data_IF_735066746262
#
_entry.id   IF_735066746262
#
_cell.length_a   1.000
_cell.length_b   1.000
_cell.length_c   1.000
_cell.angle_alpha   90.00
_cell.angle_beta   90.00
_cell.angle_gamma   90.00
#
_symmetry.space_group_name_H-M   'P 1'
#
loop_
_entity.id
_entity.type
_entity.pdbx_description
1 polymer ?
#
# COMPACT_ATOMS: atom_id res chain seq x y z
N UNK A 1 -9.17 -29.86 19.29
CA UNK A 1 -9.31 -28.66 19.70
C UNK A 1 -8.64 -27.93 17.94
N UNK A 2 -9.89 -27.48 17.33
CA UNK A 2 -9.46 -26.31 16.23
C UNK A 2 -8.75 -25.07 16.95
N UNK A 3 -7.29 -25.01 16.19
CA UNK A 3 -7.19 -23.48 16.61
C UNK A 3 -7.84 -22.34 15.89
N UNK A 4 -9.01 -22.24 16.38
CA UNK A 4 -9.87 -21.30 15.71
C UNK A 4 -8.63 -20.13 15.53
N UNK A 5 -7.75 -19.49 14.63
CA UNK A 5 -7.12 -18.35 14.44
C UNK A 5 -8.23 -17.26 14.99
N UNK A 6 -8.00 -16.01 15.61
CA UNK A 6 -9.03 -15.31 16.14
C UNK A 6 -8.62 -14.23 14.69
N UNK A 7 -10.01 -13.97 14.29
CA UNK A 7 -9.72 -12.79 12.85
C UNK A 7 -9.33 -11.82 13.31
N UNK A 8 -8.96 -11.04 14.55
CA UNK A 8 -8.03 -10.12 14.74
C UNK A 8 -6.38 -10.28 14.71
N UNK A 9 -5.93 -11.98 15.09
CA UNK A 9 -4.50 -11.91 15.06
C UNK A 9 -4.39 -12.51 13.61
N UNK A 10 -5.44 -12.59 12.35
CA UNK A 10 -4.86 -12.97 11.07
C UNK A 10 -4.79 -11.53 10.73
N UNK A 11 -5.54 -10.47 10.67
CA UNK A 11 -5.34 -9.09 10.28
C UNK A 11 -4.05 -8.42 11.00
N UNK A 12 -4.18 -8.16 12.16
CA UNK A 12 -2.86 -8.24 12.87
C UNK A 12 -1.50 -8.90 12.04
N UNK A 13 -1.59 -10.00 11.77
CA UNK A 13 -0.50 -10.42 10.96
C UNK A 13 -0.06 -10.01 10.06
N UNK A 14 -1.41 -9.99 9.03
CA UNK A 14 -1.36 -9.70 7.71
C UNK A 14 -0.39 -8.45 7.56
N UNK A 15 -1.16 -7.33 8.72
CA UNK A 15 -0.59 -5.61 8.60
C UNK A 15 1.04 -5.71 9.06
N UNK A 16 1.33 -6.74 9.83
CA UNK A 16 3.06 -6.57 10.18
C UNK A 16 3.85 -7.22 9.35
N UNK A 17 3.52 -7.71 8.27
CA UNK A 17 4.11 -7.75 6.76
C UNK A 17 5.05 -6.58 6.07
N UNK A 18 4.00 -5.93 6.17
CA UNK A 18 4.40 -4.38 5.31
C UNK A 18 5.96 -4.00 6.51
N UNK A 19 5.75 -4.28 7.53
CA UNK A 19 6.79 -3.89 8.57
C UNK A 19 8.12 -5.15 8.22
N UNK A 20 7.62 -6.16 7.64
CA UNK A 20 8.91 -7.25 7.11
C UNK A 20 9.28 -6.55 5.80
N UNK A 21 8.51 -5.67 4.97
CA UNK A 21 8.90 -5.01 3.72
C UNK A 21 9.98 -4.28 4.56
N UNK A 22 9.62 -3.55 5.17
CA UNK A 22 10.30 -2.54 5.81
C UNK A 22 12.05 -2.73 6.47
N UNK A 23 11.86 -3.97 6.89
CA UNK A 23 13.04 -4.38 7.99
C UNK A 23 13.61 -5.34 6.40
N UNK A 24 13.17 -5.72 5.42
CA UNK A 24 14.03 -6.00 3.92
C UNK A 24 14.72 -4.94 3.37
N UNK A 25 14.11 -3.87 3.59
CA UNK A 25 14.71 -2.64 2.93
C UNK A 25 16.03 -2.22 3.77
N UNK A 26 16.68 -2.61 5.07
CA UNK A 26 17.74 -2.78 5.31
C UNK A 26 18.72 -3.14 5.04
N UNK A 27 18.39 -4.15 4.11
CA UNK A 27 19.10 -5.52 3.65
C UNK A 27 20.24 -4.63 2.59
N UNK A 28 19.52 -3.54 1.63
CA UNK A 28 19.48 -2.68 0.40
C UNK A 28 20.25 -1.66 1.01
N UNK A 29 21.19 -1.68 0.00
CA UNK A 29 21.77 -0.16 -0.19
C UNK A 29 20.53 1.19 -0.78
N UNK A 30 20.16 2.07 -0.54
CA UNK A 30 19.01 2.94 -0.85
C UNK A 30 20.02 3.55 -2.20
N UNK A 31 19.82 3.27 -3.62
CA UNK A 31 20.18 3.81 -4.91
C UNK A 31 18.98 4.64 -5.44
N UNK A 32 19.37 5.36 -6.16
CA UNK A 32 18.08 5.87 -6.99
C UNK A 32 17.58 4.24 -8.15
N UNK A 33 18.54 3.56 -8.42
CA UNK A 33 18.17 2.45 -9.20
C UNK A 33 17.66 1.62 -8.30
N UNK A 34 17.11 1.07 -7.39
CA UNK A 34 16.48 0.40 -6.48
C UNK A 34 15.24 1.27 -6.05
N UNK A 35 15.41 2.38 -5.69
CA UNK A 35 14.01 3.14 -6.17
C UNK A 35 13.41 3.22 -7.00
N UNK A 36 13.52 3.36 -7.95
CA UNK A 36 13.16 3.00 -8.88
C UNK A 36 12.11 1.72 -9.53
N UNK A 37 13.38 0.62 -9.10
CA UNK A 37 13.08 -0.98 -9.39
C UNK A 37 11.51 -0.98 -8.30
N UNK A 38 11.96 -0.64 -7.14
CA UNK A 38 10.73 -0.74 -6.01
C UNK A 38 9.09 -0.32 -6.32
N UNK A 39 9.76 1.16 -6.59
CA UNK A 39 8.45 1.60 -7.19
C UNK A 39 8.10 0.74 -8.89
N UNK A 40 8.50 0.53 -9.23
CA UNK A 40 8.21 -0.46 -10.74
C UNK A 40 7.28 -1.65 -10.21
N UNK A 41 7.91 -2.17 -8.95
CA UNK A 41 7.34 -3.52 -8.64
C UNK A 41 6.49 -3.25 -7.85
N UNK A 42 6.45 -2.90 -6.63
CA UNK A 42 5.26 -2.25 -6.07
C UNK A 42 3.35 -1.51 -6.99
N UNK A 43 4.14 -0.79 -7.38
CA UNK A 43 3.51 -0.79 -8.72
C UNK A 43 2.78 -1.58 -9.53
N UNK A 44 3.65 -2.32 -9.95
CA UNK A 44 2.75 -3.52 -10.90
C UNK A 44 2.50 -4.83 -10.09
N UNK A 45 2.92 -4.99 -9.35
CA UNK A 45 1.89 -5.59 -7.90
C UNK A 45 0.68 -5.19 -7.74
N UNK A 46 0.33 -3.94 -7.68
CA UNK A 46 -1.35 -3.37 -7.17
C UNK A 46 -1.97 -3.24 -8.21
N UNK A 47 -1.38 -2.74 -9.35
CA UNK A 47 -1.80 -2.77 -10.46
C UNK A 47 -2.34 -4.43 -11.23
N UNK A 48 -1.66 -5.27 -10.65
CA UNK A 48 -1.90 -7.08 -11.19
C UNK A 48 -3.40 -7.36 -10.23
N UNK A 49 -3.23 -6.72 -9.05
CA UNK A 49 -3.92 -7.42 -7.89
C UNK A 49 -5.06 -6.70 -8.13
N UNK A 50 -5.36 -5.43 -8.70
CA UNK A 50 -6.45 -4.63 -8.93
C UNK A 50 -7.06 -5.13 -10.58
N UNK A 51 -6.69 -5.89 -11.14
CA UNK A 51 -6.92 -5.82 -12.39
C UNK A 51 -7.41 -7.88 -12.34
N UNK A 52 -7.02 -8.15 -11.26
CA UNK A 52 -6.89 -10.05 -11.59
C UNK A 52 -7.42 -10.39 -10.30
N UNK A 53 -7.94 -9.55 -9.58
CA UNK A 53 -8.54 -10.10 -8.20
C UNK A 53 -10.03 -8.91 -8.09
N UNK A 54 -9.41 -7.36 -7.74
CA UNK A 54 -10.68 -6.86 -7.86
C UNK A 54 -11.79 -6.86 -8.33
N UNK A 55 -11.26 -5.79 -9.92
CA UNK A 55 -11.76 -5.73 -10.72
C UNK A 55 -12.73 -7.27 -11.02
N UNK A 56 -12.45 -8.37 -11.47
CA UNK A 56 -13.21 -9.38 -11.30
C UNK A 56 -14.09 -9.56 -10.29
N UNK A 57 -14.38 -9.41 -8.64
CA UNK A 57 -14.66 -10.00 -7.88
C UNK A 57 -15.61 -8.20 -7.55
N UNK A 58 -15.54 -7.21 -8.45
CA UNK A 58 -16.79 -6.08 -8.14
C UNK A 58 -17.32 -6.72 -9.40
N UNK A 59 -17.03 -6.53 -9.91
CA UNK A 59 -17.80 -6.91 -11.87
C UNK A 59 -19.20 -8.42 -11.26
N UNK A 60 -18.36 -9.09 -10.76
CA UNK A 60 -19.29 -10.73 -9.98
C UNK A 60 -20.19 -9.74 -9.19
N UNK A 61 -20.14 -9.32 -8.05
CA UNK A 61 -20.65 -8.78 -7.11
C UNK A 61 -21.98 -7.98 -7.12
N UNK A 62 -21.35 -6.31 -8.36
CA UNK A 62 -22.70 -5.61 -8.50
C UNK A 62 -23.12 -5.69 -10.04
N UNK A 63 -22.67 -6.68 -11.07
CA UNK A 63 -23.60 -8.06 -11.70
C UNK A 63 -24.48 -8.37 -11.25
N UNK A 64 -24.61 -8.71 -10.06
CA UNK A 64 -26.20 -9.28 -9.23
C UNK A 64 -27.11 -8.35 -8.91
N UNK A 65 -26.83 -6.89 -9.04
CA UNK A 65 -27.73 -5.92 -8.78
C UNK A 65 -28.02 -4.67 -9.90
N UNK A 66 -27.06 -5.00 -10.81
CA UNK A 66 -27.11 -3.88 -11.80
C UNK A 66 -26.56 -4.16 -13.48
N UNK A 67 -27.56 -3.95 -13.97
CA UNK A 67 -27.63 -4.65 -15.71
C UNK A 67 -25.85 -4.29 -16.15
N UNK A 68 -25.79 -5.15 -16.69
CA UNK A 68 -23.92 -5.15 -17.57
C UNK A 68 -23.81 -3.40 -17.95
N UNK A 69 -24.23 -3.03 -18.58
CA UNK A 69 -23.93 -1.84 -18.59
C UNK A 69 -24.17 -0.33 -17.63
N UNK A 70 -25.04 -0.62 -16.49
CA UNK A 70 -24.44 -0.04 -15.06
C UNK A 70 -23.60 0.07 -14.33
N UNK A 71 -23.41 -1.49 -14.23
CA UNK A 71 -22.54 -2.23 -13.64
C UNK A 71 -21.43 -1.45 -14.38
N UNK A 72 -20.88 -1.59 -15.29
CA UNK A 72 -19.82 -1.59 -16.06
C UNK A 72 -19.53 0.37 -15.61
N UNK A 73 -20.68 1.37 -15.90
CA UNK A 73 -20.75 2.47 -15.78
C UNK A 73 -20.19 2.81 -14.16
N UNK A 74 -20.60 2.07 -13.32
CA UNK A 74 -20.06 2.07 -11.86
C UNK A 74 -18.84 2.55 -11.20
N UNK A 75 -18.51 1.19 -12.00
CA UNK A 75 -17.06 0.89 -12.05
C UNK A 75 -16.11 1.91 -12.46
N UNK A 76 -16.41 2.18 -13.48
CA UNK A 76 -15.44 2.83 -14.38
C UNK A 76 -15.24 4.74 -13.31
N UNK A 77 -16.75 5.10 -13.16
CA UNK A 77 -16.63 6.05 -12.35
C UNK A 77 -16.60 5.89 -10.66
N UNK A 78 -16.10 4.48 -10.15
CA UNK A 78 -15.82 4.28 -8.86
C UNK A 78 -14.00 4.45 -8.81
N UNK A 79 -13.42 4.00 -10.44
CA UNK A 79 -12.10 4.17 -10.60
C UNK A 79 -11.49 5.46 -10.40
N UNK A 80 -12.38 6.25 -11.52
CA UNK A 80 -11.96 7.84 -11.81
C UNK A 80 -12.22 8.37 -10.49
N UNK A 81 -13.09 7.92 -9.89
CA UNK A 81 -13.13 9.18 -8.19
C UNK A 81 -11.81 8.30 -7.57
N UNK A 82 -11.46 7.18 -7.42
CA UNK A 82 -9.95 6.83 -7.30
C UNK A 82 -9.34 7.86 -7.18
N UNK A 83 -9.10 7.68 -8.78
CA UNK A 83 -7.66 8.45 -9.36
C UNK A 83 -8.04 9.90 -8.56
N UNK A 84 -9.08 10.46 -8.82
CA UNK A 84 -9.08 12.34 -8.34
C UNK A 84 -8.71 12.29 -7.03
N UNK A 85 -9.16 10.90 -5.91
CA UNK A 85 -8.97 11.12 -4.69
C UNK A 85 -7.45 10.59 -4.56
N UNK A 86 -6.77 10.11 -5.41
CA UNK A 86 -5.24 9.86 -4.97
C UNK A 86 -4.63 11.36 -5.83
N UNK A 87 -5.11 11.44 -6.77
CA UNK A 87 -4.68 13.06 -7.28
C UNK A 87 -4.71 14.52 -6.44
N UNK A 88 -5.82 13.97 -5.62
CA UNK A 88 -5.90 15.37 -4.65
C UNK A 88 -4.98 15.26 -2.93
N UNK A 89 -5.30 13.85 -3.01
CA UNK A 89 -3.76 13.77 -1.98
C UNK A 89 -2.83 14.17 -1.81
N UNK A 90 -2.30 13.61 -3.17
CA UNK A 90 -1.10 14.61 -4.04
C UNK A 90 -0.52 15.67 -3.94
N UNK A 91 -1.78 16.39 -4.09
CA UNK A 91 -1.90 18.19 -4.12
C UNK A 91 -2.26 18.52 -2.44
N UNK A 92 -2.46 17.61 -1.56
CA UNK A 92 -2.47 18.03 -0.04
C UNK A 92 -1.15 17.78 0.62
N UNK A 93 0.02 16.72 0.00
CA UNK A 93 1.07 16.93 0.86
C UNK A 93 1.93 17.46 0.22
N UNK A 94 2.86 17.84 0.88
CA UNK A 94 3.99 18.94 0.80
C UNK A 94 4.73 19.06 -0.57
N UNK A 95 4.78 20.10 -1.32
CA UNK A 95 5.66 20.18 -2.46
C UNK A 95 7.59 19.87 -2.55
N UNK A 96 7.82 19.19 -3.27
CA UNK A 96 9.25 19.12 -3.35
C UNK A 96 10.40 20.15 -3.31
N UNK A 97 9.71 21.41 -3.49
CA UNK A 97 10.26 22.31 -2.91
C UNK A 97 10.24 22.83 -2.03
N UNK A 98 9.37 22.49 -1.20
CA UNK A 98 8.92 22.78 0.55
C UNK A 98 10.23 22.00 1.26
N UNK A 99 10.01 20.41 0.55
CA UNK A 99 10.96 19.80 1.17
C UNK A 99 12.33 19.68 0.87
N UNK A 100 12.80 20.35 -0.13
CA UNK A 100 14.14 20.53 -0.55
C UNK A 100 14.54 21.60 0.08
N UNK A 101 13.93 22.73 0.62
CA UNK A 101 14.18 23.93 1.37
C UNK A 101 13.95 23.22 3.03
N UNK A 102 13.73 22.29 3.59
CA UNK A 102 13.85 21.86 4.54
C UNK A 102 15.04 21.08 4.88
N UNK A 103 15.82 20.13 3.74
CA UNK A 103 16.97 19.30 3.56
C UNK A 103 17.72 19.77 3.14
N UNK A 104 17.78 21.08 3.37
CA UNK A 104 19.42 22.17 3.38
C UNK A 104 19.59 23.16 2.17
N UNK A 105 18.74 23.53 1.60
CA UNK A 105 19.00 24.78 0.32
C UNK A 105 18.53 24.52 -0.82
N UNK A 106 17.83 23.04 -1.12
CA UNK A 106 17.84 22.90 -2.41
C UNK A 106 19.00 21.52 -2.85
N UNK A 107 20.18 21.82 -1.96
CA UNK A 107 21.50 21.31 -2.87
C UNK A 107 21.19 19.23 -2.86
N UNK A 108 19.93 18.81 -2.68
CA UNK A 108 19.90 17.67 -2.75
C UNK A 108 17.96 17.14 -3.38
N UNK A 109 18.02 17.52 -4.65
CA UNK A 109 16.31 17.24 -5.19
C UNK A 109 16.72 16.00 -5.17
N UNK A 110 17.23 14.86 -5.26
CA UNK A 110 16.99 13.43 -5.06
C UNK A 110 16.39 12.90 -3.88
N UNK A 111 16.35 13.90 -2.30
CA UNK A 111 16.26 13.42 -1.31
C UNK A 111 14.93 14.06 -0.81
N UNK A 112 14.30 15.42 -1.70
CA UNK A 112 13.33 15.71 -1.49
C UNK A 112 11.98 14.82 -2.27
N UNK A 113 12.67 14.61 -3.63
CA UNK A 113 11.62 13.85 -4.46
C UNK A 113 11.32 12.37 -3.60
N UNK A 114 12.49 11.96 -3.32
CA UNK A 114 12.45 10.50 -2.65
C UNK A 114 11.27 10.67 -0.84
N UNK A 115 11.51 11.66 -0.42
CA UNK A 115 10.71 11.85 0.32
C UNK A 115 9.52 12.02 0.50
N UNK A 116 9.24 13.05 -0.40
CA UNK A 116 7.99 13.09 -1.42
C UNK A 116 7.23 11.69 -1.72
N UNK A 117 7.79 10.97 -2.83
CA UNK A 117 7.69 9.77 -2.94
C UNK A 117 7.08 8.71 -1.90
N UNK A 118 7.77 8.53 -0.41
CA UNK A 118 7.07 7.83 0.43
C UNK A 118 6.05 8.43 1.43
N UNK A 119 5.86 9.91 1.23
CA UNK A 119 5.08 9.98 2.27
C UNK A 119 3.08 10.12 1.03
N UNK A 120 3.72 10.55 -0.38
CA UNK A 120 2.63 10.10 -1.04
C UNK A 120 2.25 8.20 -0.76
N UNK A 121 3.21 7.57 -1.24
CA UNK A 121 3.18 6.12 -1.02
C UNK A 121 2.20 5.87 0.27
N UNK A 122 3.29 6.36 1.33
CA UNK A 122 2.65 5.62 2.69
C UNK A 122 0.84 6.55 3.03
N UNK A 123 0.83 7.79 2.48
CA UNK A 123 -0.48 7.92 2.93
C UNK A 123 -1.81 7.31 1.93
N UNK A 124 -1.22 6.74 0.53
CA UNK A 124 -2.07 5.74 -0.36
C UNK A 124 -2.06 4.34 0.40
N UNK A 125 -0.90 4.16 1.04
CA UNK A 125 -1.19 2.88 1.28
C UNK A 125 -2.05 2.85 2.85
N UNK A 126 -1.80 3.41 3.52
CA UNK A 126 -2.69 4.14 4.98
C UNK A 126 -4.48 3.71 4.30
N UNK A 127 -4.50 4.34 3.52
CA UNK A 127 -6.03 4.63 3.15
C UNK A 127 -6.25 3.17 1.95
N UNK A 128 -5.45 2.72 1.84
CA UNK A 128 -5.66 0.66 1.04
C UNK A 128 -5.38 -0.13 2.02
N UNK A 129 -4.51 0.04 3.30
CA UNK A 129 -4.80 -1.09 3.88
C UNK A 129 -6.09 -1.09 5.00
N UNK A 130 -6.58 0.09 5.25
CA UNK A 130 -7.99 -0.10 6.32
C UNK A 130 -9.18 -0.71 5.48
N UNK A 131 -9.69 -0.52 4.31
CA UNK A 131 -10.47 -1.33 3.96
C UNK A 131 -10.13 -2.81 3.92
N UNK A 132 -8.54 -3.60 3.86
CA UNK A 132 -8.06 -4.70 3.69
C UNK A 132 -8.22 -5.28 4.98
N UNK A 133 -7.21 -4.36 6.26
CA UNK A 133 -7.76 -4.72 7.39
C UNK A 133 -9.47 -5.19 7.71
N UNK A 134 -10.22 -4.39 7.67
CA UNK A 134 -11.77 -4.61 7.47
C UNK A 134 -12.19 -5.60 6.64
N UNK A 135 -11.78 -6.16 5.59
CA UNK A 135 -12.12 -7.31 4.98
C UNK A 135 -11.57 -8.78 5.41
N UNK A 136 -9.92 -8.43 5.63
CA UNK A 136 -9.89 -9.93 6.52
C UNK A 136 -10.54 -10.37 7.71
N UNK A 137 -10.88 -9.24 8.85
CA UNK A 137 -11.68 -9.21 9.78
C UNK A 137 -12.77 -9.68 9.55
N UNK A 138 -13.73 -9.84 9.01
CA UNK A 138 -14.99 -10.08 8.43
C UNK A 138 -14.78 -11.74 7.80
N UNK A 139 -14.45 -11.40 6.86
CA UNK A 139 -13.85 -13.14 6.68
C UNK A 139 -13.47 -14.05 6.98
N UNK A 140 -12.76 -13.58 8.08
CA UNK A 140 -12.13 -14.90 9.20
C UNK A 140 -13.07 -14.87 10.18
N UNK A 141 -14.10 -13.70 10.36
CA UNK A 141 -16.04 -13.91 10.91
C UNK A 141 -16.41 -14.79 10.65
N UNK A 142 -16.60 -14.80 9.30
CA UNK A 142 -17.56 -15.48 8.41
C UNK A 142 -17.19 -17.29 8.10
N UNK A 143 -15.82 -17.13 7.69
CA UNK A 143 -15.26 -18.40 7.56
C UNK A 143 -13.66 -18.58 7.96
N UNK A 144 -13.20 -18.75 8.63
CA UNK A 144 -11.93 -19.08 9.68
C UNK A 144 -11.05 -19.58 8.63
N UNK A 145 -11.60 -20.54 7.38
CA UNK A 145 -10.26 -21.13 6.24
C UNK A 145 -10.60 -19.75 5.10
N UNK A 146 -11.79 -19.41 5.07
CA UNK A 146 -11.44 -18.08 4.09
C UNK A 146 -10.25 -16.59 4.68
N UNK A 147 -10.53 -16.50 5.73
CA UNK A 147 -10.01 -15.78 6.51
C UNK A 147 -8.22 -15.76 6.17
N UNK A 148 -8.10 -17.07 6.61
CA UNK A 148 -6.42 -17.55 6.48
C UNK A 148 -6.47 -17.29 5.33
N UNK A 149 -6.81 -17.52 3.85
CA UNK A 149 -7.02 -17.17 2.67
C UNK A 149 -6.22 -15.97 2.28
N UNK A 150 -7.53 -14.75 2.94
CA UNK A 150 -7.43 -13.25 2.93
C UNK A 150 -6.25 -13.19 3.22
N UNK A 151 -5.78 -13.21 4.62
CA UNK A 151 -4.84 -13.05 5.37
C UNK A 151 -3.51 -13.25 4.45
N UNK A 152 -3.62 -14.69 4.29
CA UNK A 152 -2.03 -14.81 3.50
C UNK A 152 -2.25 -14.20 2.19
N UNK A 153 -3.10 -13.96 1.19
CA UNK A 153 -2.79 -13.04 0.28
C UNK A 153 -2.47 -11.71 0.24
N UNK A 154 -3.43 -10.91 1.37
CA UNK A 154 -3.00 -9.72 1.70
C UNK A 154 -1.25 -9.79 2.37
N UNK A 155 -0.81 -10.69 3.23
CA UNK A 155 0.53 -10.68 3.65
C UNK A 155 1.99 -10.79 2.79
N UNK A 156 1.06 -11.60 1.54
CA UNK A 156 2.11 -11.61 0.63
C UNK A 156 2.27 -10.36 -0.50
N UNK A 157 1.15 -9.96 -0.39
CA UNK A 157 1.66 -8.13 -1.41
C UNK A 157 1.85 -6.57 -0.31
N UNK A 158 1.53 -7.02 0.87
CA UNK A 158 2.13 -6.12 1.77
C UNK A 158 3.44 -6.06 1.78
N UNK A 159 4.21 -6.97 1.64
CA UNK A 159 6.17 -6.95 1.50
C UNK A 159 6.20 -6.08 1.09
N UNK A 160 5.63 -5.88 -0.81
CA UNK A 160 6.53 -4.93 -1.62
C UNK A 160 6.45 -3.49 -1.63
N UNK A 161 4.55 -3.81 -0.60
CA UNK A 161 4.09 -2.39 -0.01
C UNK A 161 4.97 -1.53 0.73
N UNK A 162 5.47 -2.84 1.89
CA UNK A 162 6.78 -2.37 3.08
C UNK A 162 7.76 -1.53 2.46
N UNK A 163 8.51 -2.31 1.29
CA UNK A 163 9.59 -2.05 0.78
C UNK A 163 9.53 -0.62 -0.24
N UNK A 164 8.00 -0.22 -0.89
CA UNK A 164 7.57 0.90 -1.18
C UNK A 164 7.78 2.78 -0.50
N UNK A 165 7.64 1.92 0.68
CA UNK A 165 7.52 3.35 1.50
C UNK A 165 8.94 3.18 2.08
N UNK A 166 9.78 1.96 2.76
CA UNK A 166 10.69 1.93 3.15
C UNK A 166 11.97 2.58 2.61
N UNK A 167 12.02 1.98 1.45
CA UNK A 167 13.03 2.80 0.82
C UNK A 167 13.28 3.96 0.47
N UNK A 168 12.20 4.47 -0.25
CA UNK A 168 12.49 6.34 -0.59
C UNK A 168 12.54 6.61 0.90
N UNK A 169 11.80 6.88 1.89
CA UNK A 169 11.84 7.04 3.44
C UNK A 169 13.38 7.31 4.14
N UNK A 170 14.11 6.11 3.63
CA UNK A 170 15.16 5.49 4.14
C UNK A 170 16.33 6.36 3.29
N UNK A 171 16.45 6.23 2.04
CA UNK A 171 17.25 7.33 1.23
C UNK A 171 16.93 9.22 1.93
N UNK A 172 15.75 9.42 2.02
CA UNK A 172 15.57 10.60 2.38
C UNK A 172 15.78 11.03 3.46
N UNK A 173 15.56 10.27 4.48
CA UNK A 173 16.46 10.28 5.88
C UNK A 173 17.70 10.23 6.27
N UNK A 174 18.21 9.50 5.33
CA UNK A 174 19.63 8.48 5.50
C UNK A 174 19.64 8.09 6.22
N UNK A 175 18.85 7.17 6.82
CA UNK A 175 18.56 6.53 7.97
C UNK A 175 17.84 5.32 7.62
N UNK A 176 18.38 4.05 7.45
CA UNK A 176 17.54 2.45 7.39
C UNK A 176 16.23 2.45 8.50
N UNK A 177 16.95 2.55 9.61
CA UNK A 177 15.93 2.24 10.37
C UNK A 177 14.41 3.37 10.99
N UNK A 178 14.80 5.07 9.83
CA UNK A 178 13.50 5.73 9.82
C UNK A 178 12.83 4.94 8.42
N UNK A 179 13.23 4.14 7.74
CA UNK A 179 12.83 3.54 6.49
C UNK A 179 11.91 2.20 7.10
N UNK A 180 12.54 1.09 8.17
CA UNK A 180 11.66 0.70 8.70
C UNK A 180 10.41 1.27 9.87
N UNK A 181 10.55 2.14 10.87
CA UNK A 181 9.43 2.67 11.44
C UNK A 181 8.43 3.33 10.65
N UNK A 182 8.74 3.89 9.04
CA UNK A 182 7.69 4.80 8.35
C UNK A 182 6.90 3.38 8.07
N UNK A 183 7.66 2.33 7.67
CA UNK A 183 6.47 1.13 6.87
C UNK A 183 5.73 0.57 8.39
N UNK A 184 6.34 0.66 9.13
CA UNK A 184 5.29 -0.05 10.33
C UNK A 184 4.48 1.19 10.78
N UNK A 185 4.34 2.77 10.65
CA UNK A 185 3.86 3.35 10.60
C UNK A 185 2.34 3.53 9.67
N UNK A 186 2.78 3.42 8.25
CA UNK A 186 1.89 3.31 7.28
C UNK A 186 1.12 1.56 7.57
N UNK A 187 1.49 0.83 8.02
CA UNK A 187 0.93 -0.41 7.89
C UNK A 187 -0.74 -0.64 8.26
N UNK A 188 -1.35 -1.36 8.47
CA UNK A 188 -3.20 -1.49 8.99
C UNK A 188 -3.05 -1.48 10.53
#
# INVERSE_FOLDING_TARGET
VSMQTSPIVLTTIAGLTTGLGGALAELCTPTERLLAANAGIAGGVMLTASLTDLLPEALHFYGRYLPPLACGGALATLTALGMAAAGLLGKLLPAESELAARFGQGRDPARAAAMRTALITGAALLLHNFPEGVLTFFAGTADPALGLRTAAAIALHNIPEGLAVAVPFAYAARSRAAGVLAALVFRK
#
